data_IF_712729764828
#
_entry.id   IF_712729764828
#
_cell.length_a   1.000
_cell.length_b   1.000
_cell.length_c   1.000
_cell.angle_alpha   90.00
_cell.angle_beta   90.00
_cell.angle_gamma   90.00
#
_symmetry.space_group_name_H-M   'P 1'
#
loop_
_entity.id
_entity.type
_entity.pdbx_description
1 polymer ?
#
# COMPACT_ATOMS: atom_id res chain seq x y z
N UNK A 1 29.60 10.66 -3.15
CA UNK A 1 28.25 10.13 -1.82
C UNK A 1 28.59 8.94 -2.06
N UNK A 2 28.89 8.26 -1.12
CA UNK A 2 28.95 6.90 -0.34
C UNK A 2 27.42 6.41 -0.10
N UNK A 3 26.62 5.30 -0.81
CA UNK A 3 25.43 5.35 -0.58
C UNK A 3 25.41 4.09 0.63
N UNK A 4 25.77 4.12 2.42
CA UNK A 4 25.77 3.93 3.39
C UNK A 4 24.53 2.47 3.29
N UNK A 5 24.66 1.48 4.02
CA UNK A 5 23.74 0.50 4.12
C UNK A 5 22.18 0.92 4.23
N UNK A 6 21.66 1.80 5.01
CA UNK A 6 20.90 2.79 5.58
C UNK A 6 20.01 3.19 4.11
N UNK A 7 20.56 4.14 3.17
CA UNK A 7 20.26 4.70 1.99
C UNK A 7 19.69 3.40 1.26
N UNK A 8 20.15 2.35 1.03
CA UNK A 8 20.09 1.17 0.30
C UNK A 8 18.84 0.34 1.75
N UNK A 9 18.43 0.52 2.05
CA UNK A 9 17.27 0.59 2.84
C UNK A 9 16.27 1.10 2.67
N UNK A 10 16.47 2.44 2.70
CA UNK A 10 15.28 3.26 2.39
C UNK A 10 14.79 3.31 0.82
N UNK A 11 15.91 2.95 0.01
CA UNK A 11 15.63 2.61 -1.20
C UNK A 11 14.65 1.49 -1.82
N UNK A 12 15.08 0.41 -0.85
CA UNK A 12 14.05 -1.00 -1.17
C UNK A 12 12.99 -0.33 -0.87
N UNK A 13 12.75 0.38 0.41
CA UNK A 13 11.18 0.93 0.71
C UNK A 13 10.53 1.32 -0.21
N UNK A 14 11.17 2.35 -1.07
CA UNK A 14 10.56 3.36 -1.52
C UNK A 14 10.28 2.67 -2.67
N UNK A 15 10.96 1.25 -3.57
CA UNK A 15 10.90 0.47 -4.77
C UNK A 15 9.77 -0.35 -3.87
N UNK A 16 8.99 -0.77 -2.97
CA UNK A 16 8.30 -1.60 -2.13
C UNK A 16 7.04 -0.65 -2.60
N UNK A 17 6.70 0.43 -1.71
CA UNK A 17 5.85 1.53 -1.35
C UNK A 17 5.43 1.69 -2.98
N UNK A 18 6.54 2.58 -4.17
CA UNK A 18 6.01 2.42 -5.34
C UNK A 18 5.43 0.94 -6.11
N UNK A 19 5.69 -0.14 -6.27
CA UNK A 19 4.83 -1.38 -6.40
C UNK A 19 3.72 -1.72 -5.54
N UNK A 20 3.46 -1.53 -4.61
CA UNK A 20 2.17 -2.02 -3.77
C UNK A 20 1.68 -0.69 -4.21
N UNK A 21 1.84 0.70 -4.33
CA UNK A 21 1.28 1.62 -4.58
C UNK A 21 0.42 1.29 -6.08
N UNK A 22 0.87 1.03 -7.00
CA UNK A 22 0.64 0.27 -8.62
C UNK A 22 -0.26 -0.56 -8.54
N UNK A 23 -0.28 -1.40 -7.72
CA UNK A 23 -1.08 -2.16 -7.44
C UNK A 23 -2.40 -2.24 -6.48
N UNK A 24 -2.85 -1.23 -5.65
CA UNK A 24 -3.66 -0.68 -5.13
C UNK A 24 -4.18 -0.07 -6.16
N UNK A 25 -3.90 0.51 -7.06
CA UNK A 25 -4.42 1.76 -8.65
C UNK A 25 -5.30 0.26 -9.06
N UNK A 26 -4.20 -0.33 -9.64
CA UNK A 26 -4.87 -1.77 -10.45
C UNK A 26 -6.49 -2.53 -10.00
N UNK A 27 -5.66 -3.13 -8.90
CA UNK A 27 -7.05 -3.63 -8.18
C UNK A 27 -8.30 -2.88 -7.68
N UNK A 28 -8.23 -1.45 -7.13
CA UNK A 28 -9.18 -0.51 -7.02
C UNK A 28 -9.81 -0.41 -8.40
N UNK A 29 -9.29 -0.28 -9.54
CA UNK A 29 -9.80 -0.06 -10.63
C UNK A 29 -10.61 -0.90 -11.33
N UNK A 30 -10.14 -2.23 -11.30
CA UNK A 30 -10.66 -3.29 -11.43
C UNK A 30 -12.34 -3.66 -10.52
N UNK A 31 -12.05 -3.45 -9.32
CA UNK A 31 -13.16 -3.52 -8.40
C UNK A 31 -14.16 -2.62 -8.75
N UNK A 32 -13.63 -1.32 -9.23
CA UNK A 32 -14.49 -0.08 -9.14
C UNK A 32 -15.15 -0.78 -10.71
N UNK A 33 -14.69 -1.01 -11.75
CA UNK A 33 -14.93 -1.43 -13.08
C UNK A 33 -16.60 -2.39 -12.97
N UNK A 34 -15.98 -3.34 -12.26
CA UNK A 34 -17.21 -4.69 -12.07
C UNK A 34 -18.35 -4.20 -10.89
N UNK A 35 -18.07 -3.04 -10.02
CA UNK A 35 -19.12 -2.58 -8.99
C UNK A 35 -20.19 -1.67 -9.85
N UNK A 36 -19.61 -0.90 -11.24
CA UNK A 36 -20.05 -0.31 -12.09
C UNK A 36 -21.16 -1.64 -12.86
N UNK A 37 -20.83 -2.07 -13.30
CA UNK A 37 -21.12 -3.40 -14.00
C UNK A 37 -22.32 -3.77 -13.38
N UNK A 38 -22.27 -3.88 -12.07
CA UNK A 38 -22.68 -5.17 -11.15
C UNK A 38 -24.11 -4.03 -11.01
N UNK A 39 -24.13 -2.68 -10.85
CA UNK A 39 -25.30 -2.17 -10.27
C UNK A 39 -25.85 -2.07 -8.73
N UNK A 40 -24.57 -2.91 -8.09
CA UNK A 40 -24.58 -2.86 -6.39
C UNK A 40 -24.62 -1.94 -5.88
N UNK A 41 -24.89 -2.03 -4.67
CA UNK A 41 -25.03 -0.80 -3.51
C UNK A 41 -23.08 -0.98 -2.76
N UNK A 42 -22.30 0.09 -2.98
CA UNK A 42 -21.54 0.22 -2.41
C UNK A 42 -21.16 -0.48 -1.50
N UNK A 43 -21.68 -0.75 -0.45
CA UNK A 43 -21.84 -1.54 1.01
C UNK A 43 -22.14 -2.89 0.85
N UNK A 44 -22.70 -3.24 -0.25
CA UNK A 44 -22.82 -4.81 -0.85
C UNK A 44 -21.48 -5.72 -1.35
N UNK A 45 -21.69 -4.27 -2.41
CA UNK A 45 -20.31 -4.68 -3.28
C UNK A 45 -18.67 -4.76 -2.42
N UNK A 46 -18.35 -4.21 -2.09
CA UNK A 46 -17.31 -3.80 -1.24
C UNK A 46 -16.91 -5.16 -0.06
N UNK A 47 -18.35 -5.47 0.51
CA UNK A 47 -18.65 -6.77 1.85
C UNK A 47 -18.21 -8.02 1.10
N UNK A 48 -16.58 -8.60 1.40
CA UNK A 48 -16.20 -9.79 0.61
C UNK A 48 -16.89 -11.15 1.14
N UNK A 49 -18.07 -10.92 2.32
CA UNK A 49 -18.86 -12.21 2.98
C UNK A 49 -19.85 -12.14 2.10
N UNK A 50 -20.55 -11.36 1.15
CA UNK A 50 -21.40 -10.92 0.72
C UNK A 50 -21.02 -11.13 -1.34
N UNK A 51 -19.67 -10.82 -1.31
CA UNK A 51 -19.15 -10.70 -2.56
C UNK A 51 -18.29 -11.61 -3.06
N UNK A 52 -18.37 -12.92 -3.01
CA UNK A 52 -17.92 -14.12 -3.14
C UNK A 52 -16.46 -14.15 -4.35
N UNK A 53 -17.38 -13.74 -5.52
CA UNK A 53 -16.49 -12.98 -6.69
C UNK A 53 -15.31 -12.19 -6.48
N UNK A 54 -15.11 -11.24 -5.50
CA UNK A 54 -14.18 -10.10 -5.20
C UNK A 54 -13.81 -9.86 -4.31
N UNK A 55 -14.51 -11.13 -3.19
CA UNK A 55 -13.53 -11.00 -1.99
C UNK A 55 -12.27 -10.93 -1.79
N UNK A 56 -11.36 -11.86 -2.48
CA UNK A 56 -10.15 -11.90 -2.72
C UNK A 56 -9.61 -10.65 -3.22
N UNK A 57 -9.86 -9.71 -3.91
CA UNK A 57 -9.56 -8.57 -4.57
C UNK A 57 -9.91 -7.66 -3.29
N UNK A 58 -10.84 -7.53 -2.96
CA UNK A 58 -11.35 -6.47 -1.51
C UNK A 58 -10.35 -6.58 -0.33
N UNK A 59 -10.05 -7.93 -0.23
CA UNK A 59 -9.63 -8.16 1.07
C UNK A 59 -7.89 -7.90 0.71
N UNK A 60 -7.20 -8.03 -0.50
CA UNK A 60 -5.86 -7.94 -0.94
C UNK A 60 -5.85 -6.13 -1.13
N UNK A 61 -6.72 -5.14 -1.54
CA UNK A 61 -6.66 -4.23 -1.46
C UNK A 61 -6.79 -3.58 0.20
N UNK A 62 -7.31 -4.25 1.12
CA UNK A 62 -7.07 -3.90 2.35
C UNK A 62 -5.96 -4.13 2.84
N UNK A 63 -5.03 -5.09 2.19
CA UNK A 63 -3.82 -5.72 2.89
C UNK A 63 -2.73 -4.49 2.55
N UNK A 64 -2.79 -4.23 1.22
CA UNK A 64 -1.59 -3.34 0.39
C UNK A 64 -2.33 -2.04 1.07
N UNK A 65 -3.19 -1.70 0.80
CA UNK A 65 -3.35 0.09 1.72
C UNK A 65 -2.33 -0.31 2.92
N UNK A 66 -2.73 -1.43 4.24
CA UNK A 66 -2.07 -1.39 5.28
C UNK A 66 -0.61 -1.71 5.27
N UNK A 67 0.25 -1.85 4.11
CA UNK A 67 1.36 -2.24 3.82
C UNK A 67 2.02 -0.84 2.90
N UNK A 68 1.07 -0.24 2.30
CA UNK A 68 1.61 1.62 1.67
C UNK A 68 2.06 2.25 3.82
N UNK A 69 1.01 2.01 4.67
CA UNK A 69 1.24 2.62 5.68
C UNK A 69 2.49 2.44 6.42
N UNK A 70 2.68 1.00 6.47
CA UNK A 70 3.72 0.77 7.19
C UNK A 70 4.78 0.87 6.64
N UNK A 71 5.20 0.93 5.02
CA UNK A 71 6.36 1.51 4.37
C UNK A 71 6.40 2.95 4.72
N UNK A 72 5.55 3.45 4.88
CA UNK A 72 5.78 4.94 4.89
C UNK A 72 6.33 5.35 6.02
N UNK A 73 5.75 4.83 7.68
CA UNK A 73 5.98 5.16 8.64
C UNK A 73 7.67 4.37 8.59
N UNK A 74 7.89 2.95 8.06
CA UNK A 74 9.34 3.03 8.00
C UNK A 74 10.42 4.11 7.67
N UNK A 75 9.83 4.72 6.28
CA UNK A 75 10.71 5.65 5.74
C UNK A 75 10.82 7.16 6.83
N UNK A 76 9.36 7.36 7.69
CA UNK A 76 9.80 8.04 8.00
C UNK A 76 10.24 8.39 9.25
N UNK A 77 10.50 7.26 10.29
CA UNK A 77 11.41 6.77 11.14
C UNK A 77 12.76 6.89 10.63
N UNK A 78 13.31 6.27 9.31
CA UNK A 78 14.56 6.89 8.78
C UNK A 78 14.88 7.95 8.69
N UNK A 79 14.12 8.87 8.08
CA UNK A 79 14.27 10.47 7.87
C UNK A 79 14.62 11.29 9.25
N UNK A 80 13.37 10.52 10.46
CA UNK A 80 13.78 11.19 12.18
C UNK A 80 15.06 11.02 12.17
N UNK A 81 15.56 9.31 12.50
CA UNK A 81 17.02 9.40 12.75
C UNK A 81 18.28 9.74 11.79
N UNK A 82 18.55 10.60 10.49
CA UNK A 82 18.93 11.04 9.57
C UNK A 82 18.81 12.77 10.06
N UNK A 83 18.07 13.17 10.85
CA UNK A 83 17.67 14.62 11.61
C UNK A 83 18.45 14.36 13.12
N UNK A 84 18.46 13.83 13.55
CA UNK A 84 19.18 13.44 14.93
C UNK A 84 20.56 12.50 14.77
N UNK A 85 21.47 13.42 13.97
CA UNK A 85 22.52 12.59 14.54
C UNK A 85 22.85 13.06 15.42
N UNK A 86 23.19 11.48 16.24
CA UNK A 86 23.95 11.38 17.68
C UNK A 86 24.69 12.98 18.24
N UNK A 87 23.80 13.37 19.11
CA UNK A 87 24.88 13.87 19.95
C UNK A 87 25.83 13.01 21.07
N UNK A 88 26.62 13.40 20.80
CA UNK A 88 27.98 12.61 21.32
C UNK A 88 28.21 13.81 22.39
#
# INVERSE_FOLDING_TARGET
MEMNASDRDLVEVMKRYFAVKAEVEDVKSRLEAARRESGEEISTFYNPRTNPNHAADIIRSHALRQEMVRLMDWAETWGRRRLMPDEA
#
